data_IF_862181490506
#
_entry.id   IF_862181490506
#
_cell.length_a   1.000
_cell.length_b   1.000
_cell.length_c   1.000
_cell.angle_alpha   90.00
_cell.angle_beta   90.00
_cell.angle_gamma   90.00
#
_symmetry.space_group_name_H-M   'P 1'
#
loop_
_entity.id
_entity.type
_entity.pdbx_description
1 polymer ?
#
# COMPACT_ATOMS: atom_id res chain seq x y z
N UNK A 1 -2.48 -8.43 -3.88
CA UNK A 1 -2.49 -9.91 -4.69
C UNK A 1 -0.89 -10.76 -4.82
N UNK A 2 0.10 -9.95 -4.80
CA UNK A 2 1.36 -10.03 -4.68
C UNK A 2 1.71 -10.63 -3.58
N UNK A 3 0.81 -9.40 -2.02
CA UNK A 3 1.63 -10.19 -0.72
C UNK A 3 0.38 -11.63 -0.41
N UNK A 4 -0.59 -11.61 -0.93
CA UNK A 4 -1.03 -13.04 -0.94
C UNK A 4 -0.54 -14.12 -1.75
N UNK A 5 0.13 -13.95 -3.18
CA UNK A 5 1.55 -14.98 -3.84
C UNK A 5 2.63 -15.10 -2.46
N UNK A 6 3.30 -13.79 -2.00
CA UNK A 6 4.02 -14.32 -1.02
C UNK A 6 4.21 -14.83 -0.09
N UNK A 7 2.59 -15.09 0.33
CA UNK A 7 2.26 -15.64 1.69
C UNK A 7 2.18 -17.50 1.64
N UNK A 8 1.94 -17.82 0.00
CA UNK A 8 1.62 -19.19 0.14
C UNK A 8 3.41 -19.76 -0.13
N UNK A 9 4.20 -18.87 -0.14
CA UNK A 9 6.00 -19.90 -0.27
C UNK A 9 6.04 -20.09 1.29
N UNK A 10 6.16 -20.98 1.47
CA UNK A 10 6.64 -21.98 3.12
C UNK A 10 7.78 -21.07 3.85
N UNK A 11 8.62 -20.47 3.62
CA UNK A 11 9.51 -19.31 4.44
C UNK A 11 8.85 -18.02 4.12
N UNK A 12 7.60 -17.38 3.81
CA UNK A 12 7.72 -15.69 3.96
C UNK A 12 6.29 -15.94 4.25
N UNK A 13 6.01 -15.05 5.57
CA UNK A 13 5.21 -14.62 6.62
C UNK A 13 4.75 -12.74 6.09
N UNK A 14 3.43 -12.84 5.27
CA UNK A 14 3.10 -11.62 4.48
C UNK A 14 1.88 -10.98 5.59
N UNK A 15 2.53 -9.50 6.23
CA UNK A 15 1.67 -8.82 6.97
C UNK A 15 0.61 -8.69 5.99
N UNK A 16 -0.28 -7.73 7.01
CA UNK A 16 -1.37 -6.98 6.26
C UNK A 16 -0.84 -5.36 6.54
N UNK A 17 -1.49 -4.68 5.89
CA UNK A 17 -1.38 -3.46 5.61
C UNK A 17 -0.66 -2.32 7.07
N UNK A 18 0.10 -2.33 7.77
CA UNK A 18 0.53 -1.66 9.50
C UNK A 18 0.69 -0.56 9.51
N UNK A 19 0.82 0.02 8.18
CA UNK A 19 0.78 1.44 7.94
C UNK A 19 1.79 2.28 9.07
N UNK A 20 2.90 1.67 9.55
CA UNK A 20 4.10 2.21 10.12
C UNK A 20 4.66 3.11 10.04
N UNK A 21 5.38 3.67 9.50
CA UNK A 21 6.26 4.43 8.76
C UNK A 21 5.12 5.93 8.32
N UNK A 22 3.77 5.50 7.80
CA UNK A 22 2.60 6.91 7.27
C UNK A 22 1.98 7.37 9.02
N UNK A 23 1.91 6.32 9.77
CA UNK A 23 0.46 6.55 10.79
C UNK A 23 0.95 6.24 12.54
N UNK A 24 2.09 5.53 12.27
CA UNK A 24 2.52 5.30 13.61
C UNK A 24 3.98 5.54 14.03
N UNK A 25 4.84 6.17 12.96
CA UNK A 25 6.08 7.22 13.46
C UNK A 25 6.14 8.18 12.33
N UNK A 26 7.27 9.19 13.10
CA UNK A 26 7.34 10.32 12.76
C UNK A 26 8.87 10.48 12.06
N UNK A 27 9.25 11.33 10.97
CA UNK A 27 10.39 10.97 10.46
C UNK A 27 11.42 12.32 12.02
N UNK A 28 10.63 12.98 12.84
CA UNK A 28 11.25 13.47 13.83
C UNK A 28 11.38 12.94 14.91
N UNK A 29 10.68 11.68 15.01
CA UNK A 29 10.72 10.87 15.86
C UNK A 29 12.14 9.83 16.00
N UNK A 30 12.99 10.10 14.78
CA UNK A 30 13.96 9.17 14.12
C UNK A 30 15.32 9.24 15.78
N UNK A 31 15.13 10.33 16.68
CA UNK A 31 16.23 10.49 18.15
C UNK A 31 15.12 9.81 18.97
N UNK A 32 13.65 10.40 19.15
CA UNK A 32 13.26 10.16 19.87
C UNK A 32 13.17 9.12 20.81
N UNK A 33 13.27 8.43 21.51
CA UNK A 33 13.10 7.36 22.46
C UNK A 33 11.46 7.43 22.99
N UNK A 34 11.19 6.22 23.17
CA UNK A 34 9.86 6.04 23.74
C UNK A 34 9.98 4.97 25.01
N UNK A 35 8.82 5.23 26.19
CA UNK A 35 8.98 4.82 27.28
C UNK A 35 8.79 3.23 26.80
N UNK A 36 8.44 2.37 28.08
CA UNK A 36 8.34 1.27 28.38
C UNK A 36 6.68 1.23 27.44
N UNK A 37 5.77 2.00 28.20
CA UNK A 37 3.91 2.18 28.36
C UNK A 37 3.51 2.17 26.60
N UNK A 38 4.61 3.69 25.79
CA UNK A 38 4.34 3.69 24.69
C UNK A 38 4.77 2.55 23.54
N UNK A 39 5.61 1.85 24.23
CA UNK A 39 6.13 0.78 22.90
C UNK A 39 5.11 -0.27 23.77
N UNK A 40 4.38 -0.84 24.89
CA UNK A 40 3.38 -1.51 24.93
C UNK A 40 2.20 -0.88 24.16
N UNK A 41 1.84 0.22 24.15
CA UNK A 41 0.65 0.90 23.33
C UNK A 41 0.76 0.90 21.73
N UNK A 42 2.16 0.76 21.39
CA UNK A 42 2.87 0.44 19.79
C UNK A 42 2.40 -0.80 19.35
N UNK A 43 3.19 -2.04 20.23
CA UNK A 43 2.28 -2.77 20.00
C UNK A 43 1.59 -3.63 20.12
N UNK A 44 0.69 -3.09 21.06
CA UNK A 44 -0.80 -3.44 21.09
C UNK A 44 -1.59 -3.24 19.66
N UNK A 45 -1.24 -1.96 19.17
CA UNK A 45 -1.75 -1.60 18.03
C UNK A 45 -1.39 -2.02 16.89
N UNK A 46 -0.15 -2.66 17.21
CA UNK A 46 0.68 -3.65 15.80
C UNK A 46 0.08 -4.75 15.39
N UNK A 47 -0.44 -5.42 16.59
CA UNK A 47 -0.58 -6.68 16.81
C UNK A 47 -2.28 -6.77 16.51
N UNK A 48 -3.09 -5.41 17.08
CA UNK A 48 -4.84 -5.46 16.54
C UNK A 48 -5.01 -5.39 15.21
N UNK A 49 -3.78 -4.11 14.87
CA UNK A 49 -3.80 -4.29 13.19
C UNK A 49 -3.39 -5.19 12.20
N UNK A 50 -2.43 -6.50 13.03
CA UNK A 50 -2.31 -7.37 11.96
C UNK A 50 -3.05 -8.44 12.21
N UNK A 51 -3.92 -9.20 13.43
CA UNK A 51 -4.36 -10.07 13.88
C UNK A 51 -6.23 -9.60 13.58
N UNK A 52 -6.93 -8.36 13.88
CA UNK A 52 -8.46 -8.00 13.87
C UNK A 52 -8.22 -7.38 12.58
N UNK A 53 -7.39 -6.60 11.64
CA UNK A 53 -7.38 -6.11 10.44
C UNK A 53 -7.18 -4.26 10.92
N UNK A 54 -7.50 -3.87 10.10
CA UNK A 54 -6.92 -2.31 9.45
C UNK A 54 -8.14 -1.15 10.62
N UNK A 55 -9.15 -1.63 10.54
CA UNK A 55 -10.44 -0.87 11.11
C UNK A 55 -10.29 -1.28 12.83
N UNK A 56 -9.52 -2.28 13.31
CA UNK A 56 -9.74 -2.55 14.61
C UNK A 56 -8.07 -1.85 15.22
N UNK A 57 -7.79 -1.28 14.55
CA UNK A 57 -6.53 -0.44 15.28
C UNK A 57 -6.48 -0.03 16.39
N UNK A 58 -7.32 0.15 17.16
CA UNK A 58 -7.61 0.66 18.73
C UNK A 58 -5.60 -0.08 19.28
N UNK A 59 -4.95 0.38 20.07
CA UNK A 59 -4.15 -0.11 21.28
C UNK A 59 -5.47 -0.87 22.15
N UNK A 60 -5.42 -2.51 21.97
CA UNK A 60 -6.50 -3.15 22.24
C UNK A 60 -5.69 -4.18 23.37
N UNK A 61 -5.87 -4.06 24.79
CA UNK A 61 -5.65 -4.20 26.06
C UNK A 61 -4.96 -6.12 25.73
N UNK A 62 -6.48 -6.36 25.25
CA UNK A 62 -6.41 -8.34 24.72
C UNK A 62 -4.49 -8.36 24.57
N UNK A 63 -4.09 -7.50 24.32
CA UNK A 63 -2.45 -7.44 23.60
C UNK A 63 -1.27 -7.67 24.82
N UNK A 64 -1.63 -6.65 25.53
CA UNK A 64 -0.61 -6.15 26.48
C UNK A 64 0.34 -7.39 27.61
N UNK A 65 -0.31 -8.36 27.32
CA UNK A 65 0.65 -9.59 28.58
C UNK A 65 1.55 -10.27 27.28
N UNK A 66 1.01 -9.90 25.84
CA UNK A 66 2.22 -10.49 25.11
C UNK A 66 3.02 -9.35 24.30
N UNK A 67 2.60 -8.21 24.78
CA UNK A 67 3.19 -7.37 24.72
C UNK A 67 4.19 -6.70 25.60
N UNK A 68 4.07 -7.12 27.03
CA UNK A 68 4.81 -6.99 27.77
C UNK A 68 5.68 -7.43 28.42
N UNK A 69 5.18 -8.99 27.67
CA UNK A 69 6.55 -10.14 27.61
C UNK A 69 7.71 -9.63 26.16
N UNK A 70 6.80 -9.18 25.15
CA UNK A 70 8.28 -8.62 24.37
C UNK A 70 9.18 -7.69 24.64
N UNK A 71 8.63 -6.45 25.22
CA UNK A 71 9.47 -5.25 25.76
C UNK A 71 10.54 -5.93 27.05
N UNK A 72 10.28 -6.81 28.13
CA UNK A 72 10.86 -7.41 29.22
C UNK A 72 12.07 -8.08 28.13
N UNK A 73 11.52 -9.00 27.04
CA UNK A 73 12.90 -9.45 26.33
C UNK A 73 13.66 -8.40 25.30
N UNK A 74 13.48 -7.18 24.98
CA UNK A 74 14.19 -6.60 24.46
C UNK A 74 15.03 -6.01 25.76
N UNK A 75 15.22 -5.80 26.85
CA UNK A 75 15.67 -5.46 28.27
C UNK A 75 16.35 -4.03 28.35
N UNK A 76 15.21 -3.18 28.14
CA UNK A 76 15.35 -1.62 27.91
C UNK A 76 14.87 -1.07 28.54
N UNK A 77 14.93 0.64 29.02
CA UNK A 77 14.05 1.40 29.89
C UNK A 77 13.32 2.43 28.84
N UNK A 78 13.58 2.36 27.53
CA UNK A 78 13.14 3.10 26.71
C UNK A 78 14.29 2.52 25.17
N UNK A 79 13.08 2.56 24.22
CA UNK A 79 13.48 2.62 22.77
C UNK A 79 13.15 3.29 21.62
N UNK A 80 13.49 3.07 20.52
CA UNK A 80 13.05 3.76 19.24
C UNK A 80 12.23 2.81 18.98
N UNK A 81 10.64 3.86 17.97
CA UNK A 81 9.85 3.43 17.59
C UNK A 81 9.87 1.91 16.86
N UNK A 82 11.18 2.47 15.98
CA UNK A 82 11.54 1.06 14.57
C UNK A 82 12.22 0.32 15.62
N UNK A 83 12.54 0.06 16.42
CA UNK A 83 13.00 -0.82 17.52
C UNK A 83 12.10 -2.34 17.39
N UNK A 84 11.08 -1.31 18.15
CA UNK A 84 9.68 -2.01 18.59
C UNK A 84 9.22 -2.33 17.46
N UNK A 85 8.77 -2.03 16.51
CA UNK A 85 8.41 -2.74 14.92
C UNK A 85 9.45 -3.89 14.46
N UNK A 86 10.68 -3.57 14.27
CA UNK A 86 11.43 -4.97 14.22
C UNK A 86 11.21 -6.09 15.23
N UNK A 87 11.13 -5.77 15.95
CA UNK A 87 11.16 -6.86 17.31
C UNK A 87 9.54 -7.56 17.31
N UNK A 88 8.68 -6.35 16.62
CA UNK A 88 7.19 -7.51 16.06
C UNK A 88 7.17 -7.82 15.02
N UNK A 89 8.11 -7.77 13.86
CA UNK A 89 8.14 -8.15 12.68
C UNK A 89 8.88 -9.45 13.04
N UNK A 90 9.93 -10.01 13.66
CA UNK A 90 10.24 -11.06 13.73
C UNK A 90 9.79 -11.77 14.50
N UNK A 91 9.03 -10.95 15.61
CA UNK A 91 8.10 -12.00 16.74
C UNK A 91 7.01 -12.79 16.16
N UNK A 92 5.95 -11.78 14.85
CA UNK A 92 4.93 -12.56 14.48
C UNK A 92 6.11 -13.61 13.08
N UNK A 93 6.94 -13.05 12.59
CA UNK A 93 7.49 -14.66 12.00
C UNK A 93 8.04 -15.80 12.02
N UNK A 94 8.86 -15.75 13.34
CA UNK A 94 9.01 -16.80 14.46
C UNK A 94 7.74 -17.42 15.12
N UNK A 95 6.64 -16.66 15.21
CA UNK A 95 5.55 -17.76 15.85
C UNK A 95 5.08 -18.27 14.70
N UNK A 96 4.70 -17.39 13.23
CA UNK A 96 4.50 -18.69 12.22
C UNK A 96 5.65 -19.52 11.64
N UNK A 97 6.74 -19.74 11.94
CA UNK A 97 7.57 -20.78 11.76
C UNK A 97 8.14 -20.46 10.17
N UNK A 98 8.66 -19.29 9.98
CA UNK A 98 8.47 -18.67 8.70
C UNK A 98 10.26 -18.18 8.52
N UNK A 99 10.64 -17.08 7.82
CA UNK A 99 11.87 -17.18 8.15
C UNK A 99 12.01 -15.94 7.64
N UNK A 100 11.21 -15.18 6.85
CA UNK A 100 11.06 -13.99 5.92
C UNK A 100 9.81 -13.37 6.23
N UNK A 101 9.95 -11.76 6.94
CA UNK A 101 8.60 -10.89 7.10
C UNK A 101 8.13 -10.11 5.45
N UNK A 102 6.92 -10.17 4.97
CA UNK A 102 6.82 -9.23 3.82
C UNK A 102 5.99 -8.21 4.37
N UNK A 103 6.08 -6.82 4.57
CA UNK A 103 5.13 -5.55 4.81
C UNK A 103 4.78 -5.22 3.26
N UNK A 104 3.16 -5.23 3.44
CA UNK A 104 2.63 -4.78 1.80
C UNK A 104 2.38 -3.64 2.10
N UNK A 105 2.47 -2.63 2.60
CA UNK A 105 1.92 -0.97 3.09
C UNK A 105 2.36 -0.24 2.07
N UNK A 106 1.30 -0.10 0.87
CA UNK A 106 1.79 0.68 -0.58
C UNK A 106 2.35 2.13 -0.06
N UNK A 107 2.56 2.69 1.09
CA UNK A 107 2.82 3.68 1.37
C UNK A 107 4.59 4.14 1.52
N UNK A 108 5.14 2.73 1.97
CA UNK A 108 6.65 2.27 2.38
C UNK A 108 7.41 3.04 0.96
N UNK A 109 6.72 2.91 -0.36
CA UNK A 109 7.57 3.41 -0.95
C UNK A 109 8.40 5.12 -0.69
N UNK A 110 7.40 5.77 -0.03
CA UNK A 110 7.87 7.35 0.69
C UNK A 110 8.78 7.23 1.40
N UNK A 111 9.22 5.77 2.09
CA UNK A 111 10.13 6.04 3.05
C UNK A 111 10.98 4.81 2.99
N UNK A 112 11.73 4.43 1.97
CA UNK A 112 12.54 3.37 1.23
C UNK A 112 14.15 4.01 2.30
N UNK A 113 14.23 5.40 2.39
CA UNK A 113 15.57 5.38 3.04
C UNK A 113 15.19 5.26 4.65
N UNK A 114 14.15 5.53 5.45
CA UNK A 114 14.06 5.30 6.92
C UNK A 114 13.96 3.61 7.10
N UNK A 115 13.81 2.88 6.09
CA UNK A 115 13.50 0.99 5.81
C UNK A 115 14.89 1.17 6.12
N UNK A 116 15.53 1.49 4.56
CA UNK A 116 16.94 0.91 4.81
C UNK A 116 18.07 1.68 6.00
N UNK A 117 17.91 2.26 6.77
CA UNK A 117 18.57 3.05 7.86
C UNK A 117 17.93 1.85 9.04
N UNK A 118 16.53 1.11 8.82
CA UNK A 118 16.32 0.53 10.24
C UNK A 118 16.77 -0.62 10.25
N UNK A 119 16.54 -1.43 8.94
CA UNK A 119 16.60 -2.35 8.87
C UNK A 119 17.86 -2.81 7.86
N UNK A 120 18.78 -4.30 8.55
CA UNK A 120 19.55 -4.54 7.66
C UNK A 120 19.17 -5.77 6.19
N UNK A 121 19.69 -4.79 5.29
CA UNK A 121 19.66 -5.70 4.02
C UNK A 121 17.73 -5.81 3.65
N UNK A 122 17.35 -4.62 3.73
CA UNK A 122 15.43 -4.44 3.28
C UNK A 122 15.57 -4.98 1.79
N UNK A 123 14.40 -5.93 1.10
CA UNK A 123 14.55 -6.14 -0.36
C UNK A 123 13.13 -5.41 -0.63
N UNK A 124 12.99 -4.56 -1.53
CA UNK A 124 12.03 -3.89 -1.88
C UNK A 124 11.21 -3.88 -3.13
N UNK A 125 10.35 -4.56 -3.73
CA UNK A 125 9.32 -5.29 -4.78
C UNK A 125 8.33 -3.97 -4.80
N UNK A 126 8.38 -3.59 -6.21
CA UNK A 126 7.31 -2.54 -6.43
C UNK A 126 6.67 -2.97 -7.84
N UNK A 127 5.49 -2.99 -7.83
CA UNK A 127 4.81 -3.24 -8.24
C UNK A 127 3.97 -1.83 -9.66
N UNK A 128 4.47 -1.69 -10.60
CA UNK A 128 4.02 -0.64 -11.67
C UNK A 128 2.49 -0.83 -12.06
N UNK A 129 1.58 -0.21 -11.96
CA UNK A 129 0.47 -0.55 -12.64
C UNK A 129 -0.31 0.94 -13.53
N UNK A 130 -1.44 0.45 -14.97
CA UNK A 130 -1.95 1.78 -15.67
C UNK A 130 -2.22 2.77 -15.12
N UNK A 131 -1.75 3.70 -14.72
CA UNK A 131 -2.63 4.84 -13.90
C UNK A 131 -4.00 4.71 -13.96
N UNK A 132 -4.55 4.52 -15.09
CA UNK A 132 -6.15 4.73 -15.36
C UNK A 132 -6.56 3.76 -15.03
N UNK A 133 -6.05 2.50 -14.92
CA UNK A 133 -6.78 1.15 -14.49
C UNK A 133 -6.66 1.69 -12.47
N UNK A 134 -5.24 2.10 -11.86
CA UNK A 134 -5.86 3.09 -10.93
C UNK A 134 -6.85 4.12 -10.37
N UNK A 135 -6.57 4.61 -11.55
CA UNK A 135 -7.69 5.66 -11.34
C UNK A 135 -9.35 4.87 -11.30
N UNK A 136 -9.84 4.16 -12.35
CA UNK A 136 -10.90 3.21 -12.33
C UNK A 136 -11.49 2.70 -11.09
N UNK A 137 -9.99 1.82 -9.99
CA UNK A 137 -10.43 1.31 -9.16
C UNK A 137 -10.66 2.48 -7.73
N UNK A 138 -10.07 3.39 -7.78
CA UNK A 138 -9.85 4.19 -6.94
C UNK A 138 -11.56 5.42 -6.99
N UNK A 139 -11.72 5.35 -8.26
CA UNK A 139 -13.17 5.87 -8.40
C UNK A 139 -14.68 5.11 -7.71
N UNK A 140 -14.25 3.47 -7.61
CA UNK A 140 -15.21 2.74 -7.27
C UNK A 140 -15.04 2.16 -6.26
N UNK A 141 -13.99 2.39 -5.35
CA UNK A 141 -13.32 2.00 -4.10
C UNK A 141 -14.31 2.14 -3.08
N UNK A 142 -14.99 3.22 -3.09
CA UNK A 142 -16.33 3.18 -1.89
C UNK A 142 -17.24 2.76 -1.98
N UNK A 143 -17.48 1.84 -2.81
CA UNK A 143 -18.83 0.98 -3.50
C UNK A 143 -18.19 -0.23 -2.60
N UNK A 144 -17.05 -0.36 -2.36
CA UNK A 144 -16.51 -1.88 -2.04
C UNK A 144 -17.35 -1.90 -0.34
N UNK A 145 -18.23 -3.18 0.05
CA UNK A 145 -18.89 -3.37 1.18
C UNK A 145 -17.89 -3.94 2.46
N UNK A 146 -16.98 -4.93 1.99
CA UNK A 146 -16.41 -5.73 2.94
C UNK A 146 -14.74 -5.75 2.20
N UNK A 147 -13.86 -5.64 3.61
CA UNK A 147 -12.64 -6.03 3.42
C UNK A 147 -11.71 -7.12 3.95
N UNK A 148 -11.12 -7.81 3.51
CA UNK A 148 -10.67 -8.57 4.27
C UNK A 148 -11.42 -9.28 4.95
N UNK A 149 -12.64 -9.91 4.57
CA UNK A 149 -13.62 -10.50 5.41
C UNK A 149 -14.79 -9.01 6.48
N UNK A 150 -14.28 -8.27 7.22
CA UNK A 150 -14.57 -7.18 7.68
C UNK A 150 -15.72 -6.41 6.66
N UNK A 151 -16.70 -6.18 7.91
CA UNK A 151 -17.66 -5.24 6.69
C UNK A 151 -17.02 -3.38 6.95
N UNK A 152 -16.61 -2.65 5.89
CA UNK A 152 -16.01 -1.21 5.63
C UNK A 152 -17.37 -0.39 6.71
N UNK A 153 -16.09 0.40 7.77
CA UNK A 153 -17.46 1.42 8.58
C UNK A 153 -17.79 2.36 7.08
N UNK A 154 -18.73 3.09 7.43
CA UNK A 154 -19.36 4.18 6.82
C UNK A 154 -18.87 5.49 6.62
N UNK A 155 -17.73 5.93 7.53
CA UNK A 155 -16.86 6.73 7.73
C UNK A 155 -15.77 6.61 6.95
N UNK A 156 -15.51 5.33 6.54
CA UNK A 156 -14.37 5.15 5.72
C UNK A 156 -14.98 5.32 4.31
N UNK A 157 -16.39 4.58 4.06
CA UNK A 157 -16.94 4.54 2.31
C UNK A 157 -16.99 6.47 2.21
N UNK A 158 -17.38 7.38 2.97
CA UNK A 158 -17.57 8.29 2.62
C UNK A 158 -16.30 8.85 2.82
N UNK A 159 -14.81 8.69 3.62
CA UNK A 159 -13.80 8.92 3.39
C UNK A 159 -12.98 8.55 1.96
N UNK A 160 -13.48 7.45 1.27
CA UNK A 160 -12.89 6.71 0.13
C UNK A 160 -13.63 7.77 -0.83
N UNK A 161 -14.63 8.06 -0.43
CA UNK A 161 -15.60 8.79 -1.49
C UNK A 161 -14.83 10.06 -2.28
N UNK A 162 -14.66 11.09 -0.96
CA UNK A 162 -13.91 12.28 -0.63
C UNK A 162 -12.89 12.10 -1.07
N UNK A 163 -11.45 11.78 -1.24
CA UNK A 163 -10.06 11.22 -1.26
C UNK A 163 -10.16 10.53 -2.91
N UNK A 164 -11.15 10.43 -3.62
CA UNK A 164 -10.95 10.50 -4.69
C UNK A 164 -11.12 11.84 -6.39
N UNK A 165 -10.32 11.97 -6.76
CA UNK A 165 -10.35 13.12 -7.55
C UNK A 165 -8.97 12.97 -8.51
N UNK A 166 -9.66 12.86 -10.22
CA UNK A 166 -8.56 12.48 -11.23
C UNK A 166 -6.85 12.78 -10.91
N UNK A 167 -6.79 14.63 -10.52
CA UNK A 167 -5.66 15.17 -10.02
C UNK A 167 -5.12 14.50 -9.25
N UNK A 168 -5.67 14.47 -8.09
CA UNK A 168 -5.22 13.66 -6.47
C UNK A 168 -4.70 12.31 -6.99
N UNK A 169 -5.57 11.29 -7.72
CA UNK A 169 -4.66 9.79 -7.93
C UNK A 169 -3.59 10.02 -9.14
N UNK A 170 -3.74 11.08 -10.16
CA UNK A 170 -2.61 10.99 -10.88
C UNK A 170 -1.27 11.52 -9.98
N UNK A 171 -1.32 12.34 -9.10
CA UNK A 171 -0.43 13.19 -8.25
C UNK A 171 0.11 12.29 -7.51
N UNK A 172 -0.70 11.42 -6.97
CA UNK A 172 0.01 10.15 -5.97
C UNK A 172 0.65 9.18 -6.90
N UNK A 173 -0.09 8.33 -7.86
CA UNK A 173 0.40 7.62 -8.74
C UNK A 173 1.94 8.28 -9.14
N UNK A 174 1.85 9.48 -9.97
CA UNK A 174 3.48 10.23 -10.01
C UNK A 174 4.56 9.94 -9.11
N UNK A 175 4.06 10.68 -7.67
CA UNK A 175 5.00 10.67 -6.67
C UNK A 175 5.46 9.13 -6.23
N UNK A 176 4.52 8.48 -6.52
CA UNK A 176 5.05 7.62 -6.09
C UNK A 176 6.23 6.85 -7.26
N UNK A 177 5.82 6.84 -8.18
CA UNK A 177 7.03 6.31 -9.22
C UNK A 177 8.42 7.46 -9.61
N UNK A 178 8.10 8.58 -9.01
CA UNK A 178 9.07 9.29 -9.10
C UNK A 178 10.46 8.95 -7.57
N UNK A 179 9.43 8.30 -6.92
CA UNK A 179 10.35 7.85 -5.36
C UNK A 179 10.96 6.49 -6.24
N UNK A 180 10.08 5.82 -7.02
CA UNK A 180 10.75 4.76 -7.13
C UNK A 180 12.29 5.10 -8.04
N UNK A 181 12.17 5.73 -9.12
CA UNK A 181 13.12 6.31 -9.87
C UNK A 181 14.59 6.46 -9.41
N UNK A 182 14.67 6.58 -8.23
CA UNK A 182 15.51 6.97 -7.31
C UNK A 182 16.04 5.60 -6.81
N UNK A 183 15.53 4.49 -6.91
CA UNK A 183 15.99 3.14 -6.01
C UNK A 183 15.75 2.05 -7.02
N UNK A 184 15.16 2.24 -8.43
CA UNK A 184 14.93 0.92 -9.41
C UNK A 184 15.97 0.31 -10.09
N UNK A 185 17.46 1.29 -9.78
CA UNK A 185 18.42 0.42 -10.62
C UNK A 185 19.26 -0.01 -9.16
N UNK A 186 19.10 -0.08 -8.11
CA UNK A 186 19.55 -0.79 -6.99
C UNK A 186 19.48 -1.90 -7.03
N UNK A 187 20.27 -2.91 -6.25
CA UNK A 187 20.36 -4.65 -6.00
C UNK A 187 19.26 -4.59 -4.61
N UNK A 188 18.75 -4.16 -3.92
CA UNK A 188 17.55 -3.91 -3.51
C UNK A 188 16.41 -3.56 -3.72
N UNK A 189 16.01 -3.58 -4.84
CA UNK A 189 14.98 -3.23 -5.17
C UNK A 189 14.73 -3.99 -6.58
N UNK A 190 13.45 -4.06 -6.46
CA UNK A 190 12.57 -4.76 -7.99
C UNK A 190 11.64 -4.23 -7.93
N UNK A 191 11.01 -4.06 -9.74
CA UNK A 191 9.93 -3.27 -10.06
C UNK A 191 9.58 -4.18 -11.19
N UNK A 192 7.90 -4.34 -11.35
CA UNK A 192 7.70 -5.23 -12.34
C UNK A 192 5.96 -4.33 -12.83
N UNK A 193 5.61 -4.98 -13.86
CA UNK A 193 3.95 -4.30 -14.28
C UNK A 193 3.29 -5.05 -13.23
N UNK A 194 1.82 -4.68 -13.12
CA UNK A 194 1.10 -5.42 -12.70
C UNK A 194 0.71 -6.34 -13.64
N UNK A 195 0.04 -5.85 -14.78
CA UNK A 195 -0.48 -6.33 -16.21
C UNK A 195 0.91 -7.51 -16.44
N UNK A 196 2.12 -7.57 -16.51
CA UNK A 196 2.83 -8.80 -16.63
C UNK A 196 2.72 -9.89 -15.93
N UNK A 197 2.61 -9.42 -14.38
CA UNK A 197 1.66 -10.73 -13.20
C UNK A 197 0.64 -11.24 -13.75
N UNK A 198 -0.41 -10.53 -14.34
CA UNK A 198 -1.59 -11.05 -14.34
C UNK A 198 -1.06 -12.19 -15.89
N UNK A 199 -0.03 -11.65 -16.64
CA UNK A 199 -0.31 -12.48 -18.25
C UNK A 199 0.50 -13.73 -17.98
N UNK A 200 1.59 -13.64 -17.21
CA UNK A 200 2.44 -14.70 -17.01
C UNK A 200 2.89 -14.58 -15.28
N UNK A 201 2.06 -14.86 -14.38
CA UNK A 201 2.36 -15.18 -13.22
C UNK A 201 3.34 -15.76 -12.79
N UNK A 202 3.62 -17.16 -13.21
CA UNK A 202 4.63 -17.57 -12.76
C UNK A 202 5.77 -17.27 -12.95
N UNK A 203 5.91 -16.69 -14.22
CA UNK A 203 7.28 -16.05 -14.57
C UNK A 203 7.98 -15.04 -13.38
N UNK A 204 6.48 -14.11 -13.38
CA UNK A 204 6.81 -12.94 -12.53
C UNK A 204 7.12 -13.77 -10.79
N UNK A 205 6.83 -14.76 -10.33
CA UNK A 205 6.65 -15.11 -9.39
C UNK A 205 8.22 -16.16 -8.95
N UNK A 206 8.54 -16.62 -9.93
CA UNK A 206 9.72 -17.09 -10.15
C UNK A 206 11.09 -15.67 -10.11
N UNK A 207 10.72 -14.66 -10.87
CA UNK A 207 11.68 -13.46 -10.49
C UNK A 207 11.97 -13.12 -9.55
N UNK A 208 10.68 -12.97 -8.48
CA UNK A 208 10.59 -12.45 -7.72
C UNK A 208 11.16 -13.34 -6.24
N UNK A 209 11.05 -14.60 -6.66
CA UNK A 209 12.15 -15.75 -5.78
C UNK A 209 13.28 -16.05 -6.02
N UNK A 210 14.30 -15.53 -6.88
CA UNK A 210 15.19 -15.01 -7.40
C UNK A 210 15.83 -14.06 -6.79
N UNK A 211 14.90 -12.73 -6.95
CA UNK A 211 15.39 -11.82 -6.25
C UNK A 211 15.40 -11.74 -4.91
N UNK A 212 15.01 -12.38 -4.10
CA UNK A 212 14.59 -12.43 -2.58
C UNK A 212 15.54 -13.88 -2.23
N UNK A 213 16.09 -14.86 -2.90
CA UNK A 213 17.18 -15.65 -2.95
C UNK A 213 16.19 -17.17 -2.28
N UNK A 214 15.09 -17.00 -2.89
CA UNK A 214 14.17 -18.25 -2.63
C UNK A 214 13.89 -19.56 -3.69
N UNK A 215 13.94 -20.31 -3.53
CA UNK A 215 12.92 -20.97 -4.62
C UNK A 215 11.72 -20.87 -5.08
N UNK A 216 10.88 -20.98 -5.76
CA UNK A 216 9.99 -21.17 -6.40
C UNK A 216 8.91 -22.02 -6.04
N UNK A 217 7.76 -21.70 -5.43
CA UNK A 217 6.71 -22.79 -4.68
C UNK A 217 5.52 -23.19 -6.00
N UNK A 218 5.22 -23.87 -6.71
CA UNK A 218 3.71 -23.71 -7.28
C UNK A 218 2.61 -23.24 -6.97
N UNK A 219 2.40 -23.37 -5.53
CA UNK A 219 1.15 -22.86 -4.33
C UNK A 219 0.89 -21.57 -4.75
N UNK A 220 2.35 -20.67 -5.12
CA UNK A 220 1.66 -19.26 -4.79
C UNK A 220 1.14 -18.65 -6.32
N UNK A 221 1.02 -19.34 -7.10
CA UNK A 221 -0.02 -18.83 -7.93
C UNK A 221 -1.40 -19.50 -8.04
N UNK A 222 -1.70 -20.29 -7.24
CA UNK A 222 -2.93 -20.46 -6.74
C UNK A 222 -3.86 -19.42 -5.12
N UNK A 223 -3.56 -18.43 -5.79
CA UNK A 223 -4.23 -17.49 -5.12
C UNK A 223 -6.12 -17.43 -5.04
N UNK A 224 -6.62 -17.45 -3.90
CA UNK A 224 -8.32 -16.72 -4.26
C UNK A 224 -8.40 -15.80 -5.01
N UNK A 225 -9.07 -15.42 -5.55
CA UNK A 225 -9.88 -14.48 -6.58
C UNK A 225 -10.86 -13.18 -5.84
N UNK A 226 -9.45 -12.14 -4.81
CA UNK A 226 -10.79 -11.84 -3.89
C UNK A 226 -9.93 -10.13 -3.89
N UNK A 227 -10.77 -8.96 -3.68
CA UNK A 227 -9.96 -7.89 -3.39
C UNK A 227 -10.45 -6.89 -4.64
N UNK A 228 -11.20 -6.91 -5.40
CA UNK A 228 -11.75 -6.14 -6.88
C UNK A 228 -12.57 -5.61 -5.76
N UNK A 229 -12.35 -4.16 -6.86
CA UNK A 229 -13.51 -2.96 -6.25
C UNK A 229 -14.33 -3.17 -7.58
N UNK A 230 -14.48 -3.45 -8.80
CA UNK A 230 -15.32 -3.49 -9.23
C UNK A 230 -15.99 -4.99 -9.53
N UNK A 231 -15.43 -6.18 -9.09
CA UNK A 231 -16.56 -7.25 -9.02
C UNK A 231 -16.37 -7.46 -7.50
N UNK A 232 -17.49 -8.47 -7.36
CA UNK A 232 -17.60 -9.68 -6.18
C UNK A 232 -16.32 -10.43 -5.82
N UNK A 233 -15.81 -10.55 -4.93
CA UNK A 233 -15.19 -11.42 -4.17
C UNK A 233 -15.05 -12.95 -4.32
N UNK A 234 -14.84 -13.71 -5.05
CA UNK A 234 -14.84 -15.36 -5.29
C UNK A 234 -13.58 -15.79 -4.93
N UNK A 235 -14.41 -15.99 -3.69
CA UNK A 235 -12.74 -16.57 -2.33
C UNK A 235 -12.67 -17.94 -3.22
N UNK A 236 -13.53 -18.99 -3.62
CA UNK A 236 -13.75 -20.34 -4.25
C UNK A 236 -12.95 -20.46 -5.71
N UNK A 237 -12.41 -19.20 -6.11
CA UNK A 237 -12.07 -19.67 -7.14
C UNK A 237 -10.36 -18.78 -7.15
N UNK A 238 -10.34 -19.80 -7.66
CA UNK A 238 -7.92 -20.11 -7.30
C UNK A 238 -7.47 -19.19 -8.53
N UNK A 239 -6.58 -18.65 -8.66
CA UNK A 239 -5.80 -18.77 -9.96
C UNK A 239 -5.96 -16.51 -10.04
N UNK A 240 -5.54 -16.44 -11.27
CA UNK A 240 -5.11 -14.69 -11.24
C UNK A 240 -5.83 -14.33 -12.26
N UNK A 241 -6.80 -13.52 -12.45
CA UNK A 241 -7.78 -13.04 -12.91
C UNK A 241 -7.16 -11.80 -14.27
N UNK A 242 -7.12 -12.39 -15.68
CA UNK A 242 -6.60 -11.76 -16.48
C UNK A 242 -7.26 -10.33 -16.81
N UNK A 243 -8.63 -10.62 -16.66
CA UNK A 243 -9.70 -9.89 -17.11
C UNK A 243 -9.35 -8.11 -16.52
N UNK A 244 -8.63 -7.97 -15.36
CA UNK A 244 -8.27 -6.80 -14.88
C UNK A 244 -7.04 -5.74 -15.73
N UNK A 245 -6.98 -6.40 -16.54
CA UNK A 245 -5.61 -5.59 -17.73
C UNK A 245 -7.04 -4.67 -18.85
N UNK A 246 -6.15 -3.19 -18.82
CA UNK A 246 -7.20 -2.54 -19.50
C UNK A 246 -8.72 -2.42 -19.08
N UNK A 247 -9.15 -2.47 -18.18
CA UNK A 247 -10.42 -2.31 -17.20
C UNK A 247 -10.70 -0.80 -17.21
N UNK A 248 -10.05 0.43 -17.85
CA UNK A 248 -10.38 1.52 -17.75
C UNK A 248 -11.12 1.24 -19.26
N UNK A 249 -10.47 0.67 -20.32
CA UNK A 249 -11.00 0.60 -21.97
C UNK A 249 -12.61 0.20 -22.12
N UNK A 250 -12.88 -0.30 -20.62
CA UNK A 250 -14.02 -1.24 -20.76
C UNK A 250 -15.02 -0.62 -20.06
N UNK A 251 -14.85 0.87 -19.93
CA UNK A 251 -15.78 2.50 -19.39
C UNK A 251 -15.35 2.63 -17.44
N UNK A 252 -16.62 3.20 -17.07
CA UNK A 252 -16.08 3.50 -16.14
C UNK A 252 -15.87 4.97 -15.68
N UNK A 253 -14.53 5.02 -15.93
CA UNK A 253 -14.22 6.75 -16.18
C UNK A 253 -14.56 7.31 -17.99
N UNK A 254 -14.86 8.32 -17.48
CA UNK A 254 -15.44 9.79 -18.73
C UNK A 254 -13.24 10.11 -19.41
N UNK A 255 -13.95 10.72 -20.39
CA UNK A 255 -12.76 11.15 -21.27
C UNK A 255 -12.30 12.15 -20.49
N UNK A 256 -12.86 12.84 -19.74
CA UNK A 256 -11.66 13.93 -19.29
C UNK A 256 -11.22 13.81 -18.29
N UNK A 257 -11.55 12.63 -17.37
CA UNK A 257 -11.06 11.71 -16.17
C UNK A 257 -9.24 11.23 -17.03
N UNK A 258 -9.74 10.84 -18.24
CA UNK A 258 -8.80 9.85 -18.49
C UNK A 258 -7.68 10.96 -19.44
N UNK A 259 -7.52 12.22 -19.70
CA UNK A 259 -7.65 13.23 -20.01
C UNK A 259 -6.15 13.70 -18.84
N UNK A 260 -7.24 14.01 -18.13
CA UNK A 260 -6.50 14.48 -16.63
C UNK A 260 -5.58 13.42 -16.08
N UNK A 261 -5.74 12.37 -16.19
CA UNK A 261 -4.68 11.41 -15.66
C UNK A 261 -3.58 11.25 -16.40
N UNK A 262 -3.77 10.97 -17.97
CA UNK A 262 -2.28 11.11 -19.04
C UNK A 262 -1.63 12.38 -18.99
N UNK A 263 -2.44 13.56 -18.65
CA UNK A 263 -1.26 14.79 -18.72
C UNK A 263 -0.70 14.58 -17.53
N UNK A 264 -1.01 14.43 -16.48
CA UNK A 264 0.16 14.44 -15.12
C UNK A 264 0.83 13.36 -15.04
N UNK A 265 0.37 12.25 -15.55
CA UNK A 265 1.39 11.08 -15.31
C UNK A 265 2.53 10.68 -16.87
N UNK A 266 2.26 11.53 -17.92
CA UNK A 266 2.82 11.87 -18.99
C UNK A 266 3.84 10.66 -19.78
N UNK A 267 4.75 11.50 -19.32
CA UNK A 267 6.15 11.14 -18.70
C UNK A 267 6.60 9.50 -18.53
N UNK A 268 6.20 9.56 -16.97
CA UNK A 268 6.60 8.16 -16.51
C UNK A 268 5.14 7.09 -16.85
N UNK A 269 4.12 7.36 -17.71
CA UNK A 269 3.70 6.47 -18.28
C UNK A 269 4.20 5.62 -19.75
N UNK A 270 4.94 7.02 -20.29
CA UNK A 270 6.08 6.49 -21.37
C UNK A 270 6.54 6.04 -21.01
N UNK A 271 7.65 6.30 -19.97
CA UNK A 271 8.48 5.42 -19.42
C UNK A 271 8.55 3.88 -19.06
N UNK A 272 7.37 3.89 -18.84
CA UNK A 272 6.82 2.66 -18.12
C UNK A 272 6.28 1.94 -19.15
N UNK A 273 5.84 2.31 -20.26
CA UNK A 273 5.80 1.77 -21.95
C UNK A 273 4.47 1.48 -21.45
N UNK A 274 3.46 2.22 -21.44
CA UNK A 274 2.20 2.56 -21.62
C UNK A 274 1.15 3.53 -22.29
N UNK A 275 1.05 3.43 -23.31
CA UNK A 275 0.54 3.52 -24.62
C UNK A 275 -0.33 4.96 -24.40
N UNK A 276 -0.39 6.07 -24.39
CA UNK A 276 -1.22 7.09 -24.23
C UNK A 276 -2.54 7.32 -25.74
N UNK A 277 -3.67 7.68 -24.75
CA UNK A 277 -4.96 7.32 -25.62
C UNK A 277 -5.08 8.84 -26.14
N UNK A 278 -5.52 8.99 -27.63
CA UNK A 278 -6.04 10.69 -28.06
C UNK A 278 -7.63 10.40 -27.65
N UNK A 279 -8.12 11.46 -26.37
CA UNK A 279 -9.13 11.70 -25.82
C UNK A 279 -9.45 13.16 -25.75
N UNK A 280 -10.59 13.56 -26.16
CA UNK A 280 -11.36 15.01 -26.29
C UNK A 280 -12.02 14.99 -25.42
N UNK A 281 -10.82 16.06 -24.02
CA UNK A 281 -12.10 16.06 -22.88
C UNK A 281 -13.43 17.08 -22.94
N UNK A 282 -14.00 17.03 -22.40
CA UNK A 282 -15.14 18.04 -22.01
C UNK A 282 -14.55 18.96 -21.22
N UNK A 283 -14.65 20.06 -21.69
CA UNK A 283 -14.20 21.78 -21.49
C UNK A 283 -14.95 22.23 -20.13
N UNK A 284 -16.29 22.09 -20.15
CA UNK A 284 -16.71 22.48 -18.64
C UNK A 284 -16.02 21.37 -17.98
N UNK A 285 -16.18 19.50 -17.58
CA UNK A 285 -16.31 19.28 -17.05
C UNK A 285 -14.25 19.66 -16.58
N UNK A 286 -13.72 19.60 -17.49
CA UNK A 286 -12.64 19.96 -17.34
C UNK A 286 -11.82 21.12 -16.29
N UNK A 287 -12.85 21.68 -16.41
CA UNK A 287 -13.02 22.97 -15.72
C UNK A 287 -13.46 23.18 -14.15
N UNK A 288 -14.32 22.14 -14.30
CA UNK A 288 -15.40 21.64 -12.87
C UNK A 288 -13.75 20.94 -12.18
N UNK A 289 -13.47 19.68 -12.56
CA UNK A 289 -12.23 19.34 -12.13
C UNK A 289 -11.35 19.93 -11.61
N UNK A 290 -10.87 21.03 -12.21
CA UNK A 290 -9.58 22.10 -11.83
C UNK A 290 -10.02 22.81 -10.23
N UNK A 291 -11.01 23.69 -10.20
CA UNK A 291 -11.46 24.35 -9.64
C UNK A 291 -11.97 23.19 -8.43
N UNK A 292 -13.18 22.23 -8.59
CA UNK A 292 -13.00 21.28 -7.16
C UNK A 292 -11.68 20.80 -6.78
N UNK A 293 -10.81 20.84 -7.32
CA UNK A 293 -9.15 20.17 -6.81
C UNK A 293 -9.06 20.79 -5.71
N UNK A 294 -9.14 22.00 -5.66
CA UNK A 294 -8.48 22.27 -4.10
C UNK A 294 -9.39 21.73 -2.87
N UNK A 295 -10.73 22.22 -2.99
CA UNK A 295 -11.89 21.83 -2.03
C UNK A 295 -11.37 20.54 -1.61
N UNK A 296 -11.71 19.69 -2.57
CA UNK A 296 -11.49 18.21 -2.21
C UNK A 296 -10.70 17.87 -1.67
N UNK A 297 -9.16 18.19 -2.08
CA UNK A 297 -8.19 18.02 -1.34
C UNK A 297 -7.71 18.42 0.13
N UNK A 298 -8.85 19.34 0.29
CA UNK A 298 -8.64 20.36 1.45
C UNK A 298 -10.22 19.76 2.44
N UNK A 299 -10.53 19.00 1.97
CA UNK A 299 -11.75 18.11 2.85
C UNK A 299 -11.06 16.87 2.78
N UNK A 300 -10.45 15.88 2.04
CA UNK A 300 -9.75 14.75 2.32
C UNK A 300 -8.49 14.92 3.16
N UNK A 301 -7.92 15.98 3.54
CA UNK A 301 -7.16 16.10 4.42
C UNK A 301 -7.63 16.30 6.03
N UNK A 302 -8.64 16.75 6.13
CA UNK A 302 -9.72 16.98 7.30
C UNK A 302 -10.29 15.82 7.93
N UNK A 303 -10.83 15.14 6.83
CA UNK A 303 -11.18 13.80 6.78
C UNK A 303 -10.57 12.66 7.43
N UNK A 304 -9.20 13.06 7.09
CA UNK A 304 -7.97 12.31 7.52
C UNK A 304 -7.40 12.74 8.99
N UNK A 305 -7.22 13.52 8.82
CA UNK A 305 -6.31 14.35 10.43
C UNK A 305 -6.05 13.56 11.04
N UNK A 306 -7.17 12.82 11.80
CA UNK A 306 -6.50 11.22 13.02
C UNK A 306 -5.69 10.79 12.43
N UNK A 307 -5.64 10.42 11.31
CA UNK A 307 -4.46 9.44 10.26
C UNK A 307 -3.24 10.01 9.93
N UNK A 308 -2.84 10.92 9.91
CA UNK A 308 -1.90 11.61 9.08
C UNK A 308 -0.91 12.30 10.33
N UNK A 309 -0.07 11.48 10.75
CA UNK A 309 1.42 11.92 11.51
C UNK A 309 2.20 12.68 10.88
N UNK A 310 2.31 13.03 9.01
CA UNK A 310 3.06 14.23 8.14
C UNK A 310 1.93 14.46 7.16
N UNK A 311 1.79 15.86 8.18
CA UNK A 311 0.71 16.54 7.20
C UNK A 311 1.25 17.15 6.54
N UNK A 312 2.51 17.44 6.86
CA UNK A 312 3.53 18.37 5.41
C UNK A 312 3.29 17.66 4.00
N UNK A 313 4.05 16.37 4.47
CA UNK A 313 4.59 15.05 3.46
C UNK A 313 3.23 14.94 2.63
N UNK A 314 2.13 14.36 3.34
CA UNK A 314 0.72 14.87 2.77
C UNK A 314 0.05 15.50 2.13
N UNK A 315 0.42 16.87 2.35
CA UNK A 315 -0.61 18.37 1.55
C UNK A 315 0.65 18.02 0.18
N UNK A 316 2.09 18.28 0.63
CA UNK A 316 2.64 17.71 -0.49
C UNK A 316 2.55 17.21 -1.78
N UNK A 317 2.32 15.80 -1.28
CA UNK A 317 2.09 14.49 -2.40
C UNK A 317 0.84 14.82 -2.60
N UNK A 318 0.11 15.35 -2.36
CA UNK A 318 -1.25 15.50 -2.67
C UNK A 318 -1.62 16.95 -4.30
N UNK A 319 -0.91 18.03 -3.42
CA UNK A 319 -1.07 19.23 -4.34
C UNK A 319 0.29 19.72 -5.00
N UNK A 320 1.35 19.34 -4.89
CA UNK A 320 2.80 19.94 -5.35
C UNK A 320 3.41 18.64 -5.94
N UNK A 321 3.40 18.04 -6.26
CA UNK A 321 3.77 16.09 -6.67
C UNK A 321 3.64 16.33 -8.28
#
# INVERSE_FOLDING_TARGET
MTGRMLNKHPDIFTFNELHFYEQLWKQQDQTKKINQFEAIALLNTLFSTQRDGYFHRKADEKYSSESERLITNLNGPSFFAHEIYKAFIEYEVNKHEKKIGCEQTPRNVYYVDAILNHFSNPLFIHIVRDPRDVLLSQKNRWKRRKFSGNTVPFQQTVRQWINYHPITIGKLWLGANNKISLHKNKPYYYVFKYEDLLMNSEKEAKGICQFIGLSFHDEMTKIPNVGSSLKQDKPGQLGIDKSKIDGWKKGGLNKTEIFICQQICKTTMIENGYELEKVNPNLFLLLYYYCIFPVMGFMAVLFSFNRIKNIRETIKRRFFN
#
